data_IF_232279102996
#
_entry.id   IF_232279102996
#
_cell.length_a   1.000
_cell.length_b   1.000
_cell.length_c   1.000
_cell.angle_alpha   90.00
_cell.angle_beta   90.00
_cell.angle_gamma   90.00
#
_symmetry.space_group_name_H-M   'P 1'
#
loop_
_entity.id
_entity.type
_entity.pdbx_description
1 polymer ?
#
# COMPACT_ATOMS: atom_id res chain seq x y z
N UNK A 1 -3.01 0.66 23.80
CA UNK A 1 -1.42 0.64 23.02
C UNK A 1 -1.60 0.54 21.81
N UNK A 2 -1.22 1.68 21.02
CA UNK A 2 -1.28 1.78 19.58
C UNK A 2 0.28 1.79 19.29
N UNK A 3 1.33 1.11 18.76
CA UNK A 3 2.56 1.42 18.45
C UNK A 3 2.76 1.56 17.04
N UNK A 4 1.81 1.40 16.36
CA UNK A 4 1.38 1.83 14.70
C UNK A 4 0.04 2.62 14.97
N UNK A 5 0.23 3.31 13.65
CA UNK A 5 -1.10 4.61 13.32
C UNK A 5 -1.12 4.08 12.17
N UNK A 6 -2.29 4.07 11.63
CA UNK A 6 -2.68 3.36 10.11
C UNK A 6 -3.44 4.80 9.70
N UNK A 7 -3.68 5.17 8.50
CA UNK A 7 -4.37 6.08 8.10
C UNK A 7 -4.21 5.73 6.20
N UNK A 8 -5.73 5.51 6.19
CA UNK A 8 -6.21 5.77 5.09
C UNK A 8 -6.87 7.14 4.17
N UNK A 9 -6.38 6.76 3.06
CA UNK A 9 -6.35 8.04 1.59
C UNK A 9 -7.39 7.99 1.08
N UNK A 10 -7.79 8.90 0.84
CA UNK A 10 -9.05 9.25 -0.16
C UNK A 10 -8.51 10.09 -0.96
N UNK A 11 -7.83 10.31 -2.33
CA UNK A 11 -7.04 11.64 -2.88
C UNK A 11 -7.48 11.71 -4.33
N UNK A 12 -9.14 11.30 -3.73
CA UNK A 12 -10.09 11.84 -5.55
C UNK A 12 -10.46 13.14 -5.60
N UNK A 13 -10.58 14.19 -4.64
CA UNK A 13 -11.19 15.83 -4.49
C UNK A 13 -9.93 16.44 -4.46
N UNK A 14 -9.33 15.81 -3.28
CA UNK A 14 -7.64 16.93 -2.85
C UNK A 14 -6.78 15.93 -2.36
N UNK A 15 -5.57 16.78 -2.47
CA UNK A 15 -4.42 16.07 -1.75
C UNK A 15 -4.90 15.62 -0.32
N UNK A 16 -4.11 15.31 0.43
CA UNK A 16 -3.94 15.49 1.79
C UNK A 16 -2.67 15.91 2.37
N UNK A 17 -2.93 16.48 3.25
CA UNK A 17 -1.62 17.08 4.27
C UNK A 17 -1.04 16.47 5.38
N UNK A 18 -0.14 15.62 5.62
CA UNK A 18 0.69 14.73 6.59
C UNK A 18 1.78 15.15 7.27
N UNK A 19 1.02 16.04 8.59
CA UNK A 19 2.38 16.86 9.38
C UNK A 19 2.64 15.90 10.27
N UNK A 20 4.05 15.58 10.06
CA UNK A 20 4.84 15.14 11.24
C UNK A 20 5.79 16.34 12.11
N UNK A 21 5.36 15.41 13.34
CA UNK A 21 6.18 16.63 14.42
C UNK A 21 7.79 16.07 14.00
N UNK A 22 8.20 17.74 14.86
CA UNK A 22 9.73 17.73 15.11
C UNK A 22 9.94 17.00 16.63
N UNK A 23 11.25 16.09 16.61
CA UNK A 23 11.16 15.00 17.67
C UNK A 23 12.86 14.79 18.02
N UNK A 24 12.55 13.83 19.06
CA UNK A 24 14.48 14.06 19.36
C UNK A 24 14.97 13.08 18.29
N UNK A 25 16.53 13.72 18.34
CA UNK A 25 17.29 13.18 17.53
C UNK A 25 17.37 11.69 16.90
N UNK A 26 18.00 11.07 18.48
CA UNK A 26 18.09 9.52 18.20
C UNK A 26 17.08 8.65 18.26
N UNK A 27 15.34 8.97 18.13
CA UNK A 27 14.54 8.36 18.33
C UNK A 27 14.03 8.32 16.75
N UNK A 28 13.50 7.19 15.97
CA UNK A 28 13.45 6.60 14.92
C UNK A 28 11.71 6.81 14.61
N UNK A 29 11.20 7.54 13.64
CA UNK A 29 10.18 7.29 13.10
C UNK A 29 10.09 7.38 11.71
N UNK A 30 8.90 6.61 11.44
CA UNK A 30 8.57 7.19 9.79
C UNK A 30 6.90 6.96 9.69
N UNK A 31 6.60 7.27 8.21
CA UNK A 31 5.35 7.16 7.31
C UNK A 31 5.55 6.47 6.16
N UNK A 32 5.16 5.20 6.18
CA UNK A 32 5.51 4.48 4.79
C UNK A 32 4.24 4.64 3.99
N UNK A 33 4.47 5.01 3.51
CA UNK A 33 3.23 5.50 1.74
C UNK A 33 3.13 4.22 0.83
N UNK A 34 2.08 3.92 1.05
CA UNK A 34 1.85 2.68 -0.08
C UNK A 34 0.62 2.88 -0.94
N UNK A 35 0.45 2.25 -2.02
CA UNK A 35 -0.59 2.74 -2.94
C UNK A 35 -1.40 1.64 -3.46
N UNK A 36 -2.00 1.30 -3.62
CA UNK A 36 -3.50 0.57 -4.33
C UNK A 36 -2.84 -0.56 -5.02
N UNK A 37 -1.95 -0.44 -5.66
CA UNK A 37 -0.86 -1.94 -6.31
C UNK A 37 0.37 -2.21 -5.20
N UNK A 38 0.24 -1.68 -4.16
CA UNK A 38 1.12 -2.35 -3.06
C UNK A 38 2.47 -1.82 -3.14
N UNK A 39 2.45 -1.19 -3.80
CA UNK A 39 3.96 -0.11 -4.29
C UNK A 39 3.89 0.56 -2.74
N UNK A 40 5.76 0.64 -2.21
CA UNK A 40 6.18 1.33 -1.53
C UNK A 40 6.68 3.24 -1.98
N UNK A 41 5.59 3.74 -2.58
CA UNK A 41 6.03 4.89 -3.53
C UNK A 41 6.45 5.88 -2.70
N UNK A 42 6.83 6.24 -1.47
CA UNK A 42 7.39 6.88 -0.80
C UNK A 42 7.72 6.56 0.65
N UNK A 43 8.39 7.29 1.59
CA UNK A 43 8.71 7.38 2.82
C UNK A 43 9.10 8.79 3.80
N UNK A 44 8.20 9.09 4.84
CA UNK A 44 8.68 10.56 5.40
C UNK A 44 9.49 10.09 6.56
N UNK A 45 10.11 10.86 7.53
CA UNK A 45 10.66 10.57 8.73
C UNK A 45 12.05 10.13 8.49
N UNK A 46 12.97 10.05 9.58
CA UNK A 46 14.06 9.45 9.95
C UNK A 46 15.17 9.51 9.26
N UNK A 47 14.33 8.71 8.24
CA UNK A 47 15.85 8.15 7.06
C UNK A 47 15.79 9.19 5.90
N UNK A 48 14.76 9.57 5.82
CA UNK A 48 14.35 10.46 4.37
C UNK A 48 14.82 12.01 4.61
N UNK A 49 14.11 12.39 5.79
CA UNK A 49 14.15 13.92 6.44
C UNK A 49 15.17 13.93 7.69
N UNK A 50 15.42 13.03 8.21
CA UNK A 50 15.63 13.23 9.61
C UNK A 50 14.71 13.80 11.09
N UNK A 51 15.06 14.41 11.74
CA UNK A 51 14.18 14.85 12.81
C UNK A 51 12.77 15.88 12.78
N UNK A 52 13.41 16.36 12.11
CA UNK A 52 12.81 18.02 12.11
C UNK A 52 11.37 18.21 11.54
N UNK A 53 10.59 17.23 11.54
CA UNK A 53 9.21 17.19 10.93
C UNK A 53 9.26 18.20 9.46
N UNK A 54 7.99 18.10 9.61
CA UNK A 54 7.50 18.82 8.40
C UNK A 54 5.97 18.11 7.69
N UNK A 55 5.43 18.95 6.95
CA UNK A 55 4.06 19.52 6.05
C UNK A 55 4.60 18.12 4.83
N UNK A 56 3.83 17.07 4.54
CA UNK A 56 4.33 16.60 3.49
C UNK A 56 2.82 16.22 2.60
N UNK A 57 2.44 17.04 1.37
CA UNK A 57 1.62 16.72 0.58
C UNK A 57 1.06 15.95 -0.46
N UNK A 58 0.53 15.19 -0.04
CA UNK A 58 -0.19 13.11 -0.69
C UNK A 58 -1.03 13.86 -1.48
N UNK A 59 -0.70 13.68 -3.22
CA UNK A 59 -1.46 13.94 -4.18
C UNK A 59 -1.68 12.71 -4.74
N UNK A 60 -2.87 12.62 -5.30
CA UNK A 60 -3.69 11.67 -6.03
C UNK A 60 -3.32 11.98 -7.37
N UNK A 61 -3.28 10.62 -8.50
CA UNK A 61 -2.84 10.91 -10.17
C UNK A 61 -3.39 11.98 -10.90
N UNK A 62 -4.37 12.72 -10.55
CA UNK A 62 -4.81 13.64 -11.44
C UNK A 62 -4.81 15.11 -10.92
N UNK A 63 -4.05 15.45 -9.52
CA UNK A 63 -3.58 16.39 -9.10
C UNK A 63 -2.42 17.25 -9.48
N UNK A 64 -2.53 18.38 -9.84
CA UNK A 64 -1.68 19.17 -10.92
C UNK A 64 -1.27 20.63 -10.79
N UNK A 65 -1.90 20.52 -9.12
CA UNK A 65 -1.58 22.19 -8.62
C UNK A 65 -0.25 22.27 -8.30
N UNK A 66 0.45 23.29 -8.25
CA UNK A 66 1.85 23.27 -7.66
C UNK A 66 1.65 23.13 -5.88
N UNK A 67 3.23 22.82 -5.72
CA UNK A 67 3.48 22.91 -4.27
C UNK A 67 3.65 24.11 -3.27
N UNK A 68 1.97 24.46 -2.30
CA UNK A 68 2.01 25.58 -1.91
C UNK A 68 3.40 25.78 -0.46
N UNK A 69 2.94 27.06 -0.43
CA UNK A 69 3.86 27.45 1.24
C UNK A 69 3.57 26.57 2.46
N UNK A 70 4.55 25.98 2.97
CA UNK A 70 4.81 25.38 4.13
C UNK A 70 5.15 23.86 4.06
N UNK A 71 4.27 23.41 2.76
CA UNK A 71 4.99 22.23 2.29
C UNK A 71 6.16 21.78 2.11
N UNK A 72 6.81 20.66 2.78
CA UNK A 72 8.24 20.85 2.19
C UNK A 72 8.51 19.62 1.35
N UNK A 73 7.40 18.94 0.99
CA UNK A 73 7.66 17.96 -0.44
C UNK A 73 6.29 17.36 -1.07
N UNK A 74 5.70 17.52 -1.99
CA UNK A 74 4.65 17.06 -2.76
C UNK A 74 5.17 14.79 -3.10
N UNK A 75 4.34 13.94 -2.37
CA UNK A 75 3.89 13.32 -3.20
C UNK A 75 3.08 12.43 -4.08
N UNK A 76 3.26 12.44 -5.18
CA UNK A 76 2.38 12.01 -5.84
C UNK A 76 2.25 10.66 -6.09
N UNK A 77 1.07 9.80 -5.66
CA UNK A 77 0.27 8.36 -5.89
C UNK A 77 0.11 7.72 -6.95
N UNK A 78 0.48 6.85 -7.18
CA UNK A 78 0.16 6.76 -8.46
C UNK A 78 -1.69 6.34 -8.70
N UNK A 79 -2.22 6.09 -7.22
CA UNK A 79 -4.10 5.85 -7.16
C UNK A 79 -4.53 6.66 -6.41
N UNK A 80 -5.74 6.68 -6.41
CA UNK A 80 -6.81 7.74 -5.72
C UNK A 80 -6.88 7.47 -4.44
N UNK A 81 -6.72 6.03 -4.31
CA UNK A 81 -6.86 5.77 -2.89
C UNK A 81 -4.78 5.01 -2.37
N UNK A 82 -5.08 5.36 -1.26
CA UNK A 82 -3.81 5.01 -1.04
C UNK A 82 -3.73 5.06 0.49
N UNK A 83 -2.32 4.12 1.67
CA UNK A 83 -2.43 4.11 2.75
C UNK A 83 -0.82 4.15 3.38
N UNK A 84 -0.98 4.58 4.60
CA UNK A 84 0.11 4.90 5.61
C UNK A 84 0.38 4.16 6.94
N UNK A 85 1.22 3.93 7.05
CA UNK A 85 1.77 3.10 8.14
C UNK A 85 2.72 3.87 8.94
N UNK A 86 2.32 4.48 9.97
CA UNK A 86 3.06 5.54 10.68
C UNK A 86 3.31 4.53 12.36
N UNK A 87 5.23 4.49 12.01
CA UNK A 87 5.50 4.15 13.31
C UNK A 87 6.57 5.48 13.71
N UNK A 88 6.64 4.85 15.14
CA UNK A 88 7.24 5.76 16.09
C UNK A 88 8.03 4.98 16.93
N UNK A 89 9.58 4.59 17.21
CA UNK A 89 10.08 3.66 18.22
C UNK A 89 9.55 4.01 19.50
N UNK A 90 9.83 2.88 19.91
CA UNK A 90 9.70 2.82 21.32
C UNK A 90 10.96 2.08 21.96
N UNK A 91 11.57 2.79 23.11
CA UNK A 91 13.25 2.54 23.51
C UNK A 91 12.86 1.30 24.35
N UNK A 92 11.72 1.32 25.37
CA UNK A 92 11.57 0.00 26.76
C UNK A 92 10.47 1.13 26.88
N UNK A 93 9.69 -0.30 27.75
CA UNK A 93 7.99 -0.08 28.21
C UNK A 93 8.35 1.48 28.94
N UNK A 94 9.46 2.13 29.54
CA UNK A 94 9.12 3.06 30.56
C UNK A 94 9.02 4.48 29.12
N UNK A 95 8.85 4.37 27.86
CA UNK A 95 8.69 5.26 26.96
C UNK A 95 7.59 5.51 26.44
N UNK A 96 6.99 4.62 26.71
CA UNK A 96 5.28 4.36 25.91
C UNK A 96 4.97 5.65 25.83
N UNK A 97 5.15 6.45 27.24
CA UNK A 97 3.75 7.98 27.36
C UNK A 97 4.39 9.06 26.10
N UNK A 98 5.92 8.95 26.41
CA UNK A 98 6.47 10.11 25.09
C UNK A 98 6.23 9.52 23.55
N UNK A 99 6.20 8.17 23.43
CA UNK A 99 5.36 7.56 22.06
C UNK A 99 4.16 8.32 21.77
N UNK A 100 3.33 8.26 23.06
CA UNK A 100 1.95 8.76 22.76
C UNK A 100 1.87 10.12 22.31
N UNK A 101 2.64 11.25 23.65
CA UNK A 101 2.72 12.40 22.94
C UNK A 101 3.32 12.73 21.51
N UNK A 102 4.52 12.43 20.93
CA UNK A 102 5.01 12.33 19.69
C UNK A 102 3.68 11.69 18.61
N UNK A 103 2.79 10.28 18.82
CA UNK A 103 2.00 10.03 17.91
C UNK A 103 0.22 11.31 18.17
N UNK A 104 0.22 11.89 18.90
CA UNK A 104 -0.61 12.78 19.60
C UNK A 104 -0.83 14.54 18.49
N UNK A 105 0.85 14.33 18.07
CA UNK A 105 1.01 15.79 17.27
C UNK A 105 0.94 15.23 15.95
N UNK A 106 1.05 14.06 15.03
CA UNK A 106 0.93 13.63 14.09
C UNK A 106 -0.34 14.06 13.32
N UNK A 107 -0.48 14.99 12.57
CA UNK A 107 -1.99 15.01 11.72
C UNK A 107 -2.06 14.57 9.86
N UNK A 108 -3.33 14.70 9.88
CA UNK A 108 -3.89 14.45 8.46
C UNK A 108 -4.82 15.43 8.56
N UNK A 109 -4.96 16.09 7.39
CA UNK A 109 -6.05 17.02 6.93
C UNK A 109 -6.12 16.95 5.61
N UNK A 110 -7.14 17.29 4.72
CA UNK A 110 -7.14 17.74 3.12
C UNK A 110 -6.55 19.08 2.92
N UNK A 111 -6.09 19.00 1.67
CA UNK A 111 -5.29 20.55 1.12
C UNK A 111 -6.01 22.18 1.62
N UNK A 112 -7.07 21.92 1.15
CA UNK A 112 -8.35 22.91 1.33
C UNK A 112 -8.21 23.58 2.96
N UNK A 113 -8.27 22.63 3.85
CA UNK A 113 -8.17 22.67 5.69
C UNK A 113 -6.37 22.82 5.45
N UNK A 114 -5.98 23.01 5.07
CA UNK A 114 -4.49 23.14 5.59
C UNK A 114 -4.17 24.85 5.12
N UNK A 115 -4.50 24.94 3.78
CA UNK A 115 -4.64 26.48 3.24
C UNK A 115 -5.36 27.73 3.78
N UNK A 116 -6.83 27.03 4.63
CA UNK A 116 -8.14 27.85 4.79
C UNK A 116 -8.69 28.24 3.52
N UNK A 117 -8.69 27.05 2.42
CA UNK A 117 -9.73 27.50 1.49
C UNK A 117 -11.03 26.82 1.19
N UNK A 118 -11.71 27.33 0.15
CA UNK A 118 -12.68 26.42 -0.10
C UNK A 118 -13.08 24.52 -0.49
N UNK A 119 -13.07 23.58 0.69
CA UNK A 119 -13.02 22.53 0.42
C UNK A 119 -13.82 21.93 -1.47
N UNK A 120 -13.01 21.52 -2.12
CA UNK A 120 -13.82 20.82 -3.55
C UNK A 120 -14.97 19.94 -2.99
N UNK A 121 -15.54 19.91 -4.29
CA UNK A 121 -16.91 19.18 -4.17
C UNK A 121 -16.54 17.82 -3.63
N UNK A 122 -17.24 17.03 -3.03
CA UNK A 122 -17.09 15.53 -2.58
C UNK A 122 -16.94 14.69 -3.91
N UNK A 123 -16.30 13.91 -3.57
CA UNK A 123 -16.64 12.42 -5.08
C UNK A 123 -17.55 11.59 -3.97
N UNK A 124 -18.56 11.29 -5.44
CA UNK A 124 -19.39 10.07 -5.03
C UNK A 124 -19.13 9.26 -3.87
N UNK A 125 -20.02 9.19 -3.02
CA UNK A 125 -20.01 8.14 -1.66
C UNK A 125 -19.86 6.63 -2.75
N UNK A 126 -18.77 5.92 -2.16
CA UNK A 126 -17.88 4.94 -2.56
C UNK A 126 -18.84 3.42 -1.92
N UNK A 127 -19.45 2.38 -2.82
CA UNK A 127 -20.07 1.39 -2.48
C UNK A 127 -19.34 0.42 -2.39
N UNK A 128 -19.19 0.30 -1.47
CA UNK A 128 -17.76 -0.77 -1.36
C UNK A 128 -18.78 -2.02 -1.07
N UNK A 129 -18.21 -2.80 -2.05
CA UNK A 129 -18.39 -4.58 -1.88
C UNK A 129 -18.45 -4.99 -0.73
N UNK A 130 -19.48 -5.94 -0.52
CA UNK A 130 -18.93 -6.72 0.72
C UNK A 130 -18.05 -7.70 1.10
N UNK A 131 -17.10 -7.24 2.13
CA UNK A 131 -15.62 -8.18 2.26
C UNK A 131 -15.82 -9.76 3.32
N UNK A 132 -15.80 -10.30 2.61
CA UNK A 132 -15.60 -11.87 3.79
C UNK A 132 -14.19 -12.65 3.17
N UNK A 133 -13.16 -12.87 4.44
CA UNK A 133 -12.31 -13.74 4.00
C UNK A 133 -12.38 -15.27 3.64
N UNK A 134 -14.23 -15.95 3.63
CA UNK A 134 -14.27 -17.11 3.36
C UNK A 134 -14.75 -16.97 2.39
N UNK A 135 -15.38 -15.98 1.20
CA UNK A 135 -15.72 -15.79 -0.18
C UNK A 135 -14.65 -14.94 -1.05
N UNK A 136 -13.58 -14.36 -0.49
CA UNK A 136 -12.84 -13.69 -1.20
C UNK A 136 -11.95 -14.35 -2.84
N UNK A 137 -11.74 -15.09 -2.67
CA UNK A 137 -11.64 -16.03 -3.78
C UNK A 137 -12.50 -16.21 -4.76
N UNK A 138 -14.05 -16.90 -4.54
CA UNK A 138 -15.00 -16.59 -5.21
C UNK A 138 -15.55 -15.46 -5.58
N UNK A 139 -15.09 -14.31 -5.15
CA UNK A 139 -15.34 -13.02 -5.48
C UNK A 139 -14.21 -11.82 -6.04
N UNK A 140 -13.24 -12.71 -6.08
CA UNK A 140 -12.04 -12.02 -6.35
C UNK A 140 -12.28 -11.05 -7.56
N UNK A 141 -12.42 -11.49 -9.02
CA UNK A 141 -12.71 -10.69 -10.00
C UNK A 141 -13.05 -9.46 -9.85
N UNK A 142 -14.37 -9.45 -9.16
CA UNK A 142 -15.33 -7.91 -8.40
C UNK A 142 -14.24 -7.45 -7.99
N UNK A 143 -13.76 -7.67 -6.93
CA UNK A 143 -12.83 -7.29 -5.92
C UNK A 143 -12.01 -6.31 -7.22
N UNK A 144 -11.38 -6.67 -7.89
CA UNK A 144 -10.50 -6.27 -8.64
C UNK A 144 -10.94 -5.13 -9.58
N UNK A 145 -11.71 -5.85 -10.41
CA UNK A 145 -12.66 -4.48 -10.97
C UNK A 145 -13.16 -3.64 -10.37
N UNK A 146 -13.84 -3.60 -8.86
CA UNK A 146 -14.26 -2.41 -8.05
C UNK A 146 -13.06 -1.61 -8.06
N UNK A 147 -11.98 -2.29 -7.28
CA UNK A 147 -10.74 -1.22 -7.16
C UNK A 147 -9.63 -0.67 -8.29
N UNK A 148 -9.76 -1.02 -8.95
CA UNK A 148 -9.10 -0.85 -10.66
C UNK A 148 -9.98 0.61 -11.17
N UNK A 149 -11.26 1.22 -10.67
CA UNK A 149 -11.70 2.53 -10.77
C UNK A 149 -10.64 3.49 -9.73
N UNK A 150 -10.22 3.13 -9.19
CA UNK A 150 -9.00 4.12 -8.22
C UNK A 150 -7.84 3.94 -8.65
N UNK A 151 -7.25 3.10 -9.47
CA UNK A 151 -6.06 2.63 -10.05
C UNK A 151 -6.31 2.92 -11.62
N UNK A 152 -6.05 4.52 -12.21
CA UNK A 152 -5.50 4.64 -12.77
C UNK A 152 -4.43 3.66 -13.60
N UNK A 153 -4.58 3.70 -14.81
CA UNK A 153 -3.26 2.74 -15.85
C UNK A 153 -2.28 3.32 -15.73
N UNK A 154 -1.20 2.39 -15.14
CA UNK A 154 0.33 3.45 -15.34
C UNK A 154 1.03 2.74 -16.63
N UNK A 155 1.71 3.83 -17.45
CA UNK A 155 1.65 3.59 -19.06
C UNK A 155 2.30 2.60 -18.79
N UNK A 156 3.05 2.22 -17.91
CA UNK A 156 3.96 0.55 -18.47
C UNK A 156 3.12 -0.89 -18.12
N UNK A 157 1.82 -0.61 -17.93
CA UNK A 157 0.94 -1.55 -17.75
C UNK A 157 -0.35 -1.66 -18.86
N UNK A 158 -0.23 -0.47 -19.67
CA UNK A 158 -0.99 -0.65 -20.76
C UNK A 158 -1.59 -1.99 -21.81
N UNK A 159 -0.87 -2.56 -21.83
CA UNK A 159 -0.84 -3.91 -22.49
C UNK A 159 -1.48 -4.69 -22.30
N UNK A 160 -0.81 -5.27 -20.79
CA UNK A 160 -1.70 -5.97 -19.66
C UNK A 160 -3.43 -5.70 -19.41
N UNK A 161 -3.29 -4.58 -19.24
CA UNK A 161 -4.14 -3.77 -18.65
C UNK A 161 -5.61 -4.18 -20.25
N UNK A 162 -5.30 -4.44 -21.40
CA UNK A 162 -5.95 -4.80 -22.64
C UNK A 162 -6.22 -6.48 -22.44
N UNK A 163 -4.78 -6.84 -22.08
CA UNK A 163 -5.44 -8.43 -21.90
C UNK A 163 -6.28 -8.75 -20.75
N UNK A 164 -5.96 -8.17 -19.55
CA UNK A 164 -7.24 -8.05 -18.92
C UNK A 164 -8.71 -8.11 -18.98
N UNK A 165 -9.02 -6.95 -19.88
CA UNK A 165 -10.81 -6.84 -20.43
C UNK A 165 -10.99 -8.07 -21.12
N UNK A 166 -9.99 -8.32 -22.09
CA UNK A 166 -10.41 -9.92 -22.74
C UNK A 166 -10.91 -11.04 -21.98
N UNK A 167 -10.83 -10.91 -20.97
CA UNK A 167 -11.47 -11.93 -19.82
C UNK A 167 -12.33 -10.91 -18.90
N UNK A 168 -12.88 -9.81 -19.35
CA UNK A 168 -13.58 -8.99 -18.01
C UNK A 168 -13.51 -8.61 -17.10
N UNK A 169 -11.94 -8.11 -17.13
CA UNK A 169 -11.40 -7.59 -15.66
C UNK A 169 -11.10 -6.08 -16.38
N UNK A 170 -11.70 -5.03 -16.26
CA UNK A 170 -12.15 -4.02 -16.10
C UNK A 170 -12.27 -2.59 -15.28
N UNK A 171 -12.10 -1.68 -14.49
CA UNK A 171 -12.41 -0.36 -13.69
C UNK A 171 -13.93 -0.70 -13.89
N UNK A 172 -14.57 -0.94 -12.86
CA UNK A 172 -16.17 -1.03 -12.57
C UNK A 172 -16.94 -2.16 -13.35
N UNK A 173 -16.22 -2.96 -14.43
CA UNK A 173 -17.29 -3.83 -14.67
C UNK A 173 -17.83 -5.16 -13.87
N UNK A 174 -18.80 -5.47 -14.29
CA UNK A 174 -19.91 -6.69 -13.08
C UNK A 174 -18.90 -7.87 -14.01
N UNK A 175 -18.81 -8.86 -13.12
CA UNK A 175 -17.57 -10.37 -13.48
C UNK A 175 -18.93 -11.01 -13.00
N UNK A 176 -19.41 -12.26 -12.90
CA UNK A 176 -18.37 -12.30 -14.64
C UNK A 176 -19.68 -11.59 -15.72
N UNK A 177 -19.15 -11.25 -16.74
CA UNK A 177 -19.87 -10.95 -18.07
C UNK A 177 -21.11 -11.96 -18.22
N UNK A 178 -22.05 -10.69 -18.61
CA UNK A 178 -23.36 -11.50 -19.23
C UNK A 178 -23.10 -11.88 -20.02
N UNK A 179 -23.82 -13.55 -20.60
CA UNK A 179 -23.76 -14.29 -21.36
C UNK A 179 -22.81 -15.47 -21.84
N UNK A 180 -21.45 -14.88 -20.52
CA UNK A 180 -20.63 -16.23 -21.03
C UNK A 180 -21.01 -17.29 -20.38
N UNK A 181 -19.76 -18.35 -21.17
CA UNK A 181 -20.91 -19.53 -21.64
C UNK A 181 -19.94 -20.39 -19.92
N UNK A 182 -20.64 -21.56 -19.83
CA UNK A 182 -19.89 -22.60 -18.83
C UNK A 182 -18.54 -22.84 -19.32
N UNK A 183 -18.03 -23.29 -20.32
CA UNK A 183 -16.35 -22.87 -20.72
C UNK A 183 -15.25 -21.79 -20.41
N UNK A 184 -16.21 -20.83 -20.55
CA UNK A 184 -15.28 -19.28 -20.09
C UNK A 184 -15.34 -19.89 -18.60
N UNK A 185 -16.46 -19.56 -17.79
CA UNK A 185 -16.39 -19.81 -16.49
C UNK A 185 -15.29 -21.05 -15.76
N UNK A 186 -15.42 -22.24 -16.37
CA UNK A 186 -14.73 -23.09 -16.19
C UNK A 186 -12.96 -22.48 -16.54
N UNK A 187 -12.62 -22.22 -17.51
CA UNK A 187 -11.35 -21.68 -17.51
C UNK A 187 -10.88 -20.67 -17.11
N UNK A 188 -11.51 -19.24 -16.40
CA UNK A 188 -11.67 -18.41 -15.35
C UNK A 188 -11.04 -19.26 -14.03
N UNK A 189 -12.06 -20.18 -13.65
CA UNK A 189 -11.80 -20.63 -11.89
C UNK A 189 -10.58 -21.92 -12.31
N UNK A 190 -9.99 -22.23 -13.73
CA UNK A 190 -8.97 -22.79 -13.89
C UNK A 190 -7.79 -22.13 -13.70
N UNK A 191 -7.47 -20.59 -14.04
CA UNK A 191 -6.38 -20.22 -14.50
C UNK A 191 -6.36 -19.51 -13.08
N UNK A 192 -7.36 -19.04 -12.47
CA UNK A 192 -7.24 -18.39 -10.80
C UNK A 192 -6.53 -19.63 -9.95
N UNK A 193 -7.17 -20.72 -9.91
CA UNK A 193 -6.42 -21.74 -9.18
C UNK A 193 -5.19 -21.63 -9.15
N UNK A 194 -4.94 -21.86 -10.76
CA UNK A 194 -3.41 -22.01 -11.23
C UNK A 194 -2.55 -20.75 -10.57
N UNK A 195 -3.16 -19.95 -11.22
CA UNK A 195 -2.11 -18.60 -10.16
C UNK A 195 -1.93 -18.61 -8.25
N UNK A 196 -3.14 -18.95 -7.46
CA UNK A 196 -2.85 -19.27 -6.58
C UNK A 196 -1.57 -20.41 -6.68
N UNK A 197 -1.72 -21.41 -6.48
CA UNK A 197 -0.54 -22.48 -7.24
C UNK A 197 0.70 -21.62 -7.29
N UNK A 198 0.82 -20.78 -8.63
CA UNK A 198 1.92 -20.83 -8.62
C UNK A 198 2.31 -19.83 -8.11
N UNK A 199 1.41 -18.79 -6.92
CA UNK A 199 2.16 -17.99 -5.91
C UNK A 199 2.51 -18.60 -4.19
N UNK A 200 1.52 -19.38 -3.96
CA UNK A 200 2.00 -21.07 -2.98
C UNK A 200 3.47 -21.04 -3.30
N UNK A 201 3.50 -22.20 -4.63
CA UNK A 201 4.70 -22.69 -4.67
C UNK A 201 6.21 -21.62 -4.58
N UNK A 202 6.11 -20.40 -5.00
CA UNK A 202 6.81 -19.35 -5.37
C UNK A 202 7.15 -18.81 -3.90
N UNK A 203 6.04 -19.05 -2.85
CA UNK A 203 6.22 -18.56 -1.54
C UNK A 203 7.16 -19.39 -0.48
N UNK A 204 6.95 -20.47 -1.33
CA UNK A 204 7.86 -21.84 -0.01
C UNK A 204 9.06 -21.91 -0.31
N UNK A 205 9.17 -21.04 -1.66
CA UNK A 205 10.97 -20.99 -2.06
C UNK A 205 11.92 -19.83 -1.09
N UNK A 206 10.62 -18.68 -1.01
CA UNK A 206 10.78 -17.46 -0.68
C UNK A 206 10.94 -17.22 0.66
N UNK A 207 12.45 -17.02 1.02
CA UNK A 207 13.24 -17.19 2.39
C UNK A 207 13.78 -15.59 2.65
N UNK A 208 13.30 -14.68 1.85
CA UNK A 208 14.10 -13.54 2.76
C UNK A 208 12.30 -12.50 1.80
N UNK A 209 12.86 -11.69 2.75
CA UNK A 209 11.74 -9.98 2.39
C UNK A 209 12.69 -9.18 1.53
N UNK A 210 13.57 -9.46 0.96
CA UNK A 210 14.80 -8.42 0.22
C UNK A 210 14.16 -8.55 -0.95
N UNK A 211 13.21 -7.22 -1.48
CA UNK A 211 12.82 -6.95 -3.22
C UNK A 211 11.76 -7.52 -3.36
N UNK A 212 10.84 -8.25 -2.33
CA UNK A 212 9.88 -8.22 -2.57
C UNK A 212 8.76 -7.01 -2.43
N UNK A 213 9.17 -5.99 -1.53
CA UNK A 213 8.70 -4.88 -1.27
C UNK A 213 9.57 -3.72 -2.17
N UNK A 214 8.45 -2.45 -2.45
CA UNK A 214 9.32 -1.88 -3.39
C UNK A 214 8.68 -0.59 -3.88
N UNK A 215 9.24 0.28 -4.42
CA UNK A 215 8.70 1.06 -5.47
C UNK A 215 8.55 0.45 -6.97
N UNK A 216 7.29 1.21 -7.82
CA UNK A 216 7.16 0.62 -8.59
C UNK A 216 9.18 -0.19 -9.81
N UNK A 217 9.78 0.68 -9.83
CA UNK A 217 10.49 0.89 -10.31
C UNK A 217 11.41 -0.48 -9.66
N UNK A 218 11.72 -0.17 -8.01
CA UNK A 218 12.46 -1.60 -7.60
C UNK A 218 11.82 -2.65 -8.22
N UNK A 219 10.31 -3.05 -7.81
CA UNK A 219 10.24 -4.25 -8.54
C UNK A 219 9.55 -4.67 -10.08
N UNK A 220 10.11 -3.93 -10.31
CA UNK A 220 10.34 -3.24 -11.70
C UNK A 220 8.94 -4.59 -12.93
N UNK A 221 7.99 -4.51 -12.73
CA UNK A 221 6.71 -5.27 -12.85
C UNK A 221 6.88 -6.75 -12.91
N UNK A 222 7.90 -6.89 -11.88
CA UNK A 222 7.49 -8.21 -11.15
C UNK A 222 6.37 -8.50 -10.07
N UNK A 223 5.43 -8.89 -10.85
CA UNK A 223 3.62 -9.35 -10.71
C UNK A 223 4.34 -10.42 -9.40
N UNK A 224 4.66 -11.42 -9.63
CA UNK A 224 3.95 -12.48 -9.29
C UNK A 224 5.63 -12.57 -7.48
N UNK A 225 6.05 -11.53 -7.54
CA UNK A 225 7.20 -11.51 -6.98
C UNK A 225 6.71 -10.21 -5.72
N UNK A 226 5.47 -9.43 -6.24
CA UNK A 226 4.88 -8.25 -5.51
C UNK A 226 3.60 -9.49 -4.81
N UNK A 227 2.99 -10.57 -5.33
CA UNK A 227 1.72 -11.09 -5.39
C UNK A 227 2.56 -11.83 -4.01
N UNK A 228 3.37 -12.77 -3.97
CA UNK A 228 4.17 -13.36 -3.08
C UNK A 228 4.34 -12.48 -2.13
N UNK A 229 5.07 -11.16 -2.04
CA UNK A 229 5.08 -10.66 -0.63
C UNK A 229 3.77 -10.14 0.06
N UNK A 230 2.93 -9.72 -1.12
CA UNK A 230 1.74 -9.71 -0.50
C UNK A 230 0.92 -10.85 0.43
N UNK A 231 1.73 -11.93 -0.17
CA UNK A 231 0.87 -13.38 0.75
C UNK A 231 1.77 -13.37 2.11
N UNK A 232 2.94 -13.41 2.03
CA UNK A 232 3.92 -13.21 2.90
C UNK A 232 3.76 -12.42 3.89
N UNK A 233 3.40 -10.73 3.87
CA UNK A 233 3.38 -10.38 4.72
C UNK A 233 3.41 -8.70 3.93
N UNK A 234 1.08 -8.86 3.82
CA UNK A 234 1.16 -7.71 3.10
C UNK A 234 2.23 -5.90 3.73
N UNK A 235 2.53 -4.43 3.22
CA UNK A 235 2.53 -3.77 3.77
C UNK A 235 4.39 -3.68 4.56
N UNK A 236 5.30 -5.16 4.13
CA UNK A 236 6.43 -4.85 4.40
C UNK A 236 6.82 -3.90 3.96
N UNK A 237 8.37 -3.74 4.33
CA UNK A 237 8.89 -2.26 3.99
C UNK A 237 10.11 -2.72 3.02
N UNK A 238 10.27 -1.50 2.21
CA UNK A 238 11.47 -1.51 1.35
C UNK A 238 13.02 -1.76 2.13
N UNK A 239 13.44 -2.35 1.26
CA UNK A 239 15.06 -2.80 1.92
C UNK A 239 15.85 -1.74 2.45
N UNK A 240 15.82 -0.61 1.67
CA UNK A 240 16.33 1.03 2.54
C UNK A 240 15.79 1.13 3.40
N UNK A 241 14.51 1.07 3.97
CA UNK A 241 14.13 1.38 5.18
C UNK A 241 14.13 0.39 6.33
N UNK A 242 14.00 -0.84 5.81
CA UNK A 242 13.93 -2.15 7.11
C UNK A 242 14.16 -3.25 6.49
N UNK A 243 15.67 -4.25 7.05
CA UNK A 243 15.67 -5.47 6.48
C UNK A 243 15.21 -6.34 7.95
N UNK A 244 14.46 -7.24 7.30
CA UNK A 244 13.86 -8.38 8.11
C UNK A 244 15.02 -10.00 8.23
N UNK A 245 16.10 -9.94 8.11
CA UNK A 245 16.25 -11.34 8.33
C UNK A 245 15.66 -12.74 8.92
N UNK A 246 15.62 -13.59 8.07
CA UNK A 246 15.07 -14.96 8.71
C UNK A 246 16.01 -15.99 8.61
N UNK A 247 16.28 -16.15 9.72
CA UNK A 247 16.78 -17.69 9.84
C UNK A 247 16.18 -19.26 11.05
N UNK A 248 15.97 -20.04 10.31
CA UNK A 248 15.28 -21.24 10.44
C UNK A 248 15.93 -22.77 10.74
N UNK A 249 17.17 -22.05 10.18
CA UNK A 249 18.33 -23.02 10.42
C UNK A 249 19.52 -22.99 11.90
N UNK A 250 20.01 -23.65 12.25
CA UNK A 250 21.09 -23.52 13.22
C UNK A 250 22.62 -23.54 12.31
N UNK A 251 23.56 -22.92 13.67
CA UNK A 251 24.74 -22.91 12.67
C UNK A 251 25.27 -24.72 12.21
N UNK A 252 24.63 -25.36 12.62
CA UNK A 252 24.74 -26.76 11.51
C UNK A 252 23.93 -27.25 10.77
N UNK A 253 23.02 -26.09 10.72
CA UNK A 253 21.66 -26.26 9.33
C UNK A 253 20.53 -27.26 9.65
N UNK A 254 20.65 -27.52 10.99
CA UNK A 254 19.19 -28.27 11.82
C UNK A 254 18.15 -27.26 11.57
N UNK A 255 17.35 -27.49 11.72
CA UNK A 255 15.77 -26.70 12.15
C UNK A 255 15.83 -26.11 13.99
N UNK A 256 15.57 -24.77 13.74
CA UNK A 256 15.31 -24.24 15.25
C UNK A 256 14.22 -24.57 16.18
N UNK A 257 14.66 -25.38 17.00
CA UNK A 257 13.67 -25.92 17.96
C UNK A 257 13.72 -25.32 19.47
N UNK A 258 12.76 -25.10 19.95
CA UNK A 258 12.70 -24.59 21.31
C UNK A 258 12.96 -25.98 22.63
N UNK A 259 13.80 -26.91 22.27
CA UNK A 259 13.74 -28.19 23.01
C UNK A 259 12.43 -28.57 23.34
#
# INVERSE_FOLDING_TARGET
MRLNLELVMDLQAEPLVITMPDIEDERYYTAQLVDLYTFNFDYLGTRVEGNDGGNYLIAGPDWSGEQPEGIKRVIPSETNLAYSLLRTQLFNPDDIDNVNAIQEKYKAQPLSEFLDTQRPEAPPEIDYPPISSETLNDHFFEYVNFLLQFAPTHPTEVELRDEFKTIGVEPGAVFPPEGVSQEWLDAIASGQQAGIDTIDETAQETTSSAGVFGTREELNNDYLKRAVGSLLGIYGNSIAEAFYPGYIVDENGELLNSG
#
